data_IF_849870577578
#
_entry.id   IF_849870577578
#
_cell.length_a   1.000
_cell.length_b   1.000
_cell.length_c   1.000
_cell.angle_alpha   90.00
_cell.angle_beta   90.00
_cell.angle_gamma   90.00
#
_symmetry.space_group_name_H-M   'P 1'
#
loop_
_entity.id
_entity.type
_entity.pdbx_description
1 polymer ?
#
# COMPACT_ATOMS: atom_id res chain seq x y z
N UNK A 1 6.67 5.97 1.73
CA UNK A 1 6.05 6.49 0.73
C UNK A 1 4.52 6.38 0.58
N UNK A 2 3.42 7.21 0.13
CA UNK A 2 2.47 6.96 0.85
C UNK A 2 1.56 6.78 -0.01
N UNK A 3 0.14 6.35 -0.75
CA UNK A 3 -0.76 5.94 -1.41
C UNK A 3 -2.04 5.93 -1.06
N UNK A 4 -3.13 6.82 -1.25
CA UNK A 4 -3.92 7.24 -1.13
C UNK A 4 -5.05 6.21 -2.34
N UNK A 5 -5.82 5.65 -1.62
CA UNK A 5 -7.54 4.71 -2.05
C UNK A 5 -8.67 6.03 -2.93
N UNK A 6 -8.57 5.56 -3.95
CA UNK A 6 -9.18 6.79 -4.92
C UNK A 6 -10.96 6.26 -4.47
N UNK A 7 -11.65 7.81 -4.78
CA UNK A 7 -13.05 7.14 -5.21
C UNK A 7 -13.85 6.06 -3.78
N UNK A 8 -13.03 6.63 -2.76
CA UNK A 8 -13.76 6.09 -1.45
C UNK A 8 -14.51 7.28 -0.98
N UNK A 9 -15.80 6.85 0.10
CA UNK A 9 -16.70 7.72 0.91
C UNK A 9 -16.19 6.87 2.20
N UNK A 10 -15.10 7.48 2.94
CA UNK A 10 -14.94 7.17 4.82
C UNK A 10 -14.23 8.04 5.21
N UNK A 11 -15.03 8.36 6.71
CA UNK A 11 -14.03 9.18 7.37
C UNK A 11 -13.05 8.37 8.32
N UNK A 12 -12.05 9.05 8.50
CA UNK A 12 -10.83 8.55 9.14
C UNK A 12 -11.30 7.78 10.68
N UNK A 13 -10.44 6.95 10.77
CA UNK A 13 -10.73 6.08 12.17
C UNK A 13 -9.65 5.89 12.70
N UNK A 14 -8.40 5.62 12.45
CA UNK A 14 -7.10 5.27 12.98
C UNK A 14 -5.87 4.59 11.74
N UNK A 15 -4.79 3.99 12.27
CA UNK A 15 -4.05 3.74 11.19
C UNK A 15 -3.55 2.43 12.22
N UNK A 16 -3.23 1.63 11.37
CA UNK A 16 -2.53 0.07 11.80
C UNK A 16 -0.95 -0.24 11.05
N UNK A 17 -0.03 -0.67 12.26
CA UNK A 17 0.78 -1.00 11.31
C UNK A 17 1.04 -2.55 11.39
N UNK A 18 1.82 -2.99 10.24
CA UNK A 18 1.94 -3.87 9.58
C UNK A 18 3.40 -4.49 8.74
N UNK A 19 4.45 -4.80 9.48
CA UNK A 19 5.80 -5.03 9.10
C UNK A 19 5.89 -3.96 8.36
N UNK A 20 6.03 -2.35 9.02
CA UNK A 20 6.50 -1.51 8.79
C UNK A 20 5.98 -0.84 7.29
N UNK A 21 4.21 -1.17 7.38
CA UNK A 21 3.57 -0.68 6.80
C UNK A 21 2.48 -0.45 7.09
N UNK A 22 2.52 0.99 6.53
CA UNK A 22 1.15 1.62 7.57
C UNK A 22 -0.23 1.42 6.75
N UNK A 23 -1.66 1.13 7.99
CA UNK A 23 -2.89 1.15 6.60
C UNK A 23 -3.87 1.83 7.18
N UNK A 24 -4.32 3.49 6.91
CA UNK A 24 -5.50 3.92 6.97
C UNK A 24 -6.65 3.20 7.02
N UNK A 25 -7.32 3.25 8.25
CA UNK A 25 -8.54 2.49 8.06
C UNK A 25 -9.31 3.86 8.18
N UNK A 26 -10.44 3.64 7.39
CA UNK A 26 -11.51 4.49 7.53
C UNK A 26 -13.13 3.68 7.56
N UNK A 27 -14.40 4.50 8.48
CA UNK A 27 -15.38 3.91 8.58
C UNK A 27 -16.44 4.51 7.44
N UNK A 28 -17.37 3.67 6.82
CA UNK A 28 -17.80 3.99 5.72
C UNK A 28 -19.55 4.68 6.55
N UNK A 29 -20.19 5.26 5.86
CA UNK A 29 -21.87 5.39 5.75
C UNK A 29 -22.77 4.11 6.34
N UNK A 30 -21.75 3.50 6.17
CA UNK A 30 -22.60 1.75 6.45
C UNK A 30 -21.85 1.34 7.85
N UNK A 31 -21.02 1.99 8.19
CA UNK A 31 -20.62 1.78 9.95
C UNK A 31 -19.61 0.43 9.56
N UNK A 32 -18.47 0.20 8.09
CA UNK A 32 -17.77 -0.52 7.89
C UNK A 32 -16.41 -0.13 7.71
N UNK A 33 -15.76 -1.10 8.26
CA UNK A 33 -14.53 -0.60 8.15
C UNK A 33 -13.40 -0.97 6.98
N UNK A 34 -12.88 -0.42 6.30
CA UNK A 34 -12.20 -0.68 4.96
C UNK A 34 -10.94 0.39 5.17
N UNK A 35 -9.98 -0.07 3.98
CA UNK A 35 -8.64 0.05 4.04
C UNK A 35 -8.92 1.58 3.10
N UNK A 36 -7.76 3.03 3.33
CA UNK A 36 -8.35 4.21 2.45
C UNK A 36 -7.17 4.45 2.33
N UNK A 37 -5.70 3.96 2.78
CA UNK A 37 -4.45 3.93 2.38
C UNK A 37 -3.77 3.65 3.32
N UNK A 38 -2.48 3.57 2.14
CA UNK A 38 -1.23 2.56 2.54
C UNK A 38 -0.03 3.44 2.38
N UNK A 39 0.71 3.63 3.66
CA UNK A 39 2.18 4.13 3.83
C UNK A 39 2.97 2.83 4.37
N UNK A 40 4.43 3.24 3.28
CA UNK A 40 5.29 2.48 3.44
C UNK A 40 6.81 3.40 3.90
N UNK A 41 6.64 2.83 5.58
CA UNK A 41 7.85 3.64 5.94
C UNK A 41 8.91 2.99 5.79
N UNK A 42 10.08 3.96 5.39
CA UNK A 42 11.42 3.36 5.34
C UNK A 42 11.60 2.65 3.99
N UNK A 43 10.66 2.66 2.79
CA UNK A 43 10.31 2.54 1.42
C UNK A 43 12.12 1.64 0.75
N UNK A 44 13.05 2.52 1.27
CA UNK A 44 14.53 2.29 0.55
C UNK A 44 14.97 1.29 1.11
N UNK A 45 14.88 1.00 2.60
CA UNK A 45 15.06 -0.38 3.17
C UNK A 45 14.44 -1.53 3.19
N UNK A 46 12.98 -1.46 2.74
CA UNK A 46 11.84 -2.52 2.42
C UNK A 46 12.35 -3.29 1.57
N UNK A 47 12.51 -2.02 0.68
CA UNK A 47 12.38 -2.47 -1.20
C UNK A 47 14.23 -3.13 -1.57
N UNK A 48 14.78 -2.87 -0.62
CA UNK A 48 16.50 -2.83 -0.78
C UNK A 48 16.85 -2.42 -2.13
N UNK A 49 16.10 -0.31 -2.00
CA UNK A 49 16.23 0.30 -3.06
C UNK A 49 17.15 1.70 -2.34
N UNK A 50 17.73 1.95 -3.00
CA UNK A 50 18.36 3.14 -2.27
C UNK A 50 17.48 4.86 -2.25
N UNK A 51 17.50 5.85 -1.48
CA UNK A 51 17.09 6.20 -1.60
C UNK A 51 17.11 7.39 -3.51
N UNK A 52 18.67 6.99 -3.74
CA UNK A 52 18.35 7.89 -5.18
C UNK A 52 17.55 6.88 -6.27
N UNK A 53 17.11 5.28 -6.14
CA UNK A 53 16.20 4.67 -6.59
C UNK A 53 15.14 5.18 -6.19
N UNK A 54 14.67 6.02 -5.28
CA UNK A 54 13.78 6.22 -4.72
C UNK A 54 13.18 7.49 -5.36
N UNK A 55 13.89 7.92 -5.93
CA UNK A 55 13.73 9.56 -6.67
C UNK A 55 13.58 9.43 -7.98
N UNK A 56 13.71 8.06 -8.38
CA UNK A 56 13.46 7.58 -10.15
C UNK A 56 12.42 6.39 -10.05
N UNK A 57 10.91 6.39 -9.12
CA UNK A 57 9.99 5.74 -9.21
C UNK A 57 9.52 5.86 -10.69
N UNK A 58 8.74 5.26 -11.60
CA UNK A 58 8.14 4.62 -12.50
C UNK A 58 7.07 4.12 -12.67
N UNK A 59 6.81 3.39 -11.35
CA UNK A 59 5.29 2.70 -11.45
C UNK A 59 5.64 2.14 -9.82
N UNK A 60 4.66 2.21 -9.37
CA UNK A 60 3.89 1.23 -8.16
C UNK A 60 2.59 0.84 -8.65
N UNK A 61 2.29 -0.38 -7.94
CA UNK A 61 1.33 -1.71 -8.27
C UNK A 61 1.31 -2.63 -7.12
N UNK A 62 0.05 -3.02 -6.70
CA UNK A 62 0.09 -3.79 -5.64
C UNK A 62 -1.55 -4.47 -5.43
N UNK A 63 -1.70 -5.16 -4.43
CA UNK A 63 -2.70 -5.86 -4.21
C UNK A 63 -3.24 -5.84 -2.38
N UNK A 64 -3.77 -5.24 -1.74
CA UNK A 64 -4.34 -5.48 -0.84
C UNK A 64 -5.81 -6.84 -0.46
N UNK A 65 -6.13 -8.02 -0.17
CA UNK A 65 -6.78 -8.61 0.28
C UNK A 65 -7.17 -8.68 1.27
N UNK A 66 -8.26 -8.32 2.28
CA UNK A 66 -9.11 -8.38 3.33
C UNK A 66 -9.47 -9.35 3.54
N UNK A 67 -9.87 -10.50 4.13
CA UNK A 67 -10.46 -11.75 4.63
C UNK A 67 -10.78 -11.49 5.61
N UNK A 68 -12.06 -12.65 6.26
CA UNK A 68 -12.62 -12.22 7.44
C UNK A 68 -11.37 -12.55 8.87
N UNK A 69 -10.58 -13.32 8.43
CA UNK A 69 -9.14 -13.62 9.56
C UNK A 69 -7.69 -13.38 9.36
N UNK A 70 -7.85 -12.50 7.79
CA UNK A 70 -6.78 -12.30 7.14
C UNK A 70 -6.49 -11.09 6.44
N UNK A 71 -5.30 -10.02 6.65
CA UNK A 71 -4.73 -8.98 5.19
C UNK A 71 -3.96 -9.62 4.90
N UNK A 72 -3.63 -9.66 3.79
CA UNK A 72 -2.65 -9.79 2.89
C UNK A 72 -2.38 -8.48 2.19
N UNK A 73 -0.80 -8.14 2.22
CA UNK A 73 -0.62 -6.92 1.30
C UNK A 73 0.18 -7.31 0.49
N UNK A 74 0.24 -7.00 -1.27
CA UNK A 74 1.65 -7.22 -2.05
C UNK A 74 1.58 -5.97 -2.69
N UNK A 75 3.00 -5.61 -2.56
CA UNK A 75 3.11 -3.95 -3.08
C UNK A 75 4.45 -3.94 -3.89
N UNK A 76 4.21 -4.05 -5.29
CA UNK A 76 5.29 -4.06 -6.06
C UNK A 76 5.76 -2.41 -6.53
N UNK A 77 6.88 -1.74 -6.58
CA UNK A 77 7.91 -0.96 -6.61
C UNK A 77 8.77 -1.15 -8.00
N UNK A 78 8.45 -0.32 -8.87
CA UNK A 78 9.31 -0.03 -10.21
C UNK A 78 10.25 0.99 -10.25
N UNK A 79 11.45 1.24 -10.42
CA UNK A 79 12.40 2.12 -10.46
C UNK A 79 13.04 2.01 -11.62
N UNK A 80 14.04 3.39 -11.96
CA UNK A 80 15.04 3.41 -12.69
C UNK A 80 16.37 3.02 -12.20
N UNK A 81 16.83 2.17 -12.56
CA UNK A 81 18.28 1.57 -12.24
C UNK A 81 19.15 1.38 -13.28
N UNK A 82 20.32 2.72 -13.02
CA UNK A 82 21.30 2.95 -14.57
C UNK A 82 20.23 2.84 -15.76
N UNK A 83 19.64 3.46 -15.35
CA UNK A 83 18.62 3.95 -16.89
C UNK A 83 17.87 2.74 -17.06
N UNK A 84 17.75 1.27 -16.30
CA UNK A 84 16.99 0.25 -16.43
C UNK A 84 15.68 0.09 -15.64
N UNK A 85 14.59 -0.46 -16.02
CA UNK A 85 13.32 -0.55 -15.29
C UNK A 85 13.53 -1.91 -14.12
N UNK A 86 13.83 -1.94 -12.78
CA UNK A 86 14.86 -2.13 -12.00
C UNK A 86 13.04 -2.64 -10.61
N UNK A 87 12.52 -4.04 -10.47
CA UNK A 87 10.97 -4.00 -9.82
C UNK A 87 11.62 -4.55 -8.35
N UNK A 88 11.06 -4.36 -7.19
CA UNK A 88 10.81 -5.02 -6.12
C UNK A 88 9.83 -4.75 -5.51
N UNK A 89 9.53 -5.97 -4.75
CA UNK A 89 8.18 -6.43 -4.13
C UNK A 89 8.16 -6.25 -3.17
N UNK A 90 7.35 -6.05 -2.19
CA UNK A 90 6.97 -6.62 -0.71
C UNK A 90 5.71 -7.71 -0.51
N UNK A 91 5.78 -8.47 0.68
CA UNK A 91 4.52 -9.26 0.92
C UNK A 91 5.01 -8.85 2.43
N UNK A 92 3.60 -8.71 2.72
CA UNK A 92 3.01 -8.81 4.12
C UNK A 92 1.70 -9.03 4.48
N UNK A 93 1.88 -10.13 5.71
CA UNK A 93 0.20 -10.77 6.11
C UNK A 93 -0.18 -10.64 7.72
N UNK A 94 -0.94 -10.21 7.94
CA UNK A 94 -1.73 -9.84 9.18
C UNK A 94 -2.96 -10.40 9.94
N UNK A 95 -3.23 -10.92 10.87
CA UNK A 95 -4.56 -10.79 11.52
C UNK A 95 -5.43 -9.87 11.03
N UNK A 96 -6.91 -10.04 10.88
CA UNK A 96 -8.11 -9.18 10.85
C UNK A 96 -8.32 -8.96 12.02
N UNK A 97 -7.61 -7.99 12.86
CA UNK A 97 -8.01 -8.15 14.22
C UNK A 97 -8.72 -6.94 14.95
N UNK A 98 -8.68 -5.76 13.09
CA UNK A 98 -9.68 -4.81 13.19
C UNK A 98 -11.23 -4.95 12.54
N UNK A 99 -11.81 -6.27 12.29
CA UNK A 99 -13.04 -6.30 11.82
C UNK A 99 -13.48 -5.83 10.35
N UNK A 100 -11.74 -5.33 10.05
CA UNK A 100 -12.25 -4.87 8.47
C UNK A 100 -13.00 -5.52 7.54
N UNK A 101 -14.27 -5.12 6.29
CA UNK A 101 -14.82 -5.67 5.70
C UNK A 101 -13.83 -6.40 4.31
N UNK A 102 -14.40 -7.30 4.23
CA UNK A 102 -13.77 -8.47 2.94
C UNK A 102 -13.93 -7.99 2.44
N UNK A 103 -13.12 -7.64 1.30
CA UNK A 103 -12.90 -6.62 0.17
C UNK A 103 -11.31 -7.07 -0.76
N UNK A 104 -10.93 -6.16 -1.69
CA UNK A 104 -9.94 -6.21 -2.53
C UNK A 104 -9.65 -4.83 -2.77
N UNK A 105 -8.63 -4.55 -2.61
CA UNK A 105 -8.03 -2.80 -3.00
C UNK A 105 -6.38 -3.30 -3.99
N UNK A 106 -6.96 -2.89 -5.37
CA UNK A 106 -5.76 -2.59 -6.34
C UNK A 106 -4.97 -1.24 -6.14
N UNK A 107 -3.46 -1.64 -5.76
CA UNK A 107 -2.89 0.22 -6.28
C UNK A 107 -2.33 -0.15 -7.43
N UNK A 108 -3.11 1.03 -8.36
CA UNK A 108 -1.80 1.60 -9.56
C UNK A 108 -1.66 3.13 -9.16
N UNK A 109 -0.15 3.36 -9.46
CA UNK A 109 0.12 4.65 -9.74
C UNK A 109 1.48 4.59 -10.79
N UNK A 110 1.38 5.24 -11.51
CA UNK A 110 2.41 4.84 -12.78
C UNK A 110 3.11 7.00 -12.66
N UNK A 111 4.43 7.15 -12.56
CA UNK A 111 4.69 8.36 -12.80
C UNK A 111 4.35 8.58 -13.93
N UNK A 112 4.02 9.50 -14.25
CA UNK A 112 3.90 10.28 -15.85
C UNK A 112 5.34 10.77 -16.39
N UNK A 113 6.21 10.11 -17.45
CA UNK A 113 7.72 10.64 -17.44
C UNK A 113 6.92 12.09 -18.28
N UNK A 114 7.49 13.27 -17.34
CA UNK A 114 7.37 14.69 -17.84
C UNK A 114 8.38 15.12 -19.08
#
# INVERSE_FOLDING_TARGET
>A
MYIKRKNIEAEYDHTIEVDNIYLDIGVTKTEEKIITGVEIIDASEIFGVTKFDLSHIIGTSGLIEVYKETVKINIILEVLKRNKPFEKSINAKVLNEYGLSNESFNIQATSTVV
#
